data_IF_564272092527
#
_entry.id   IF_564272092527
#
_cell.length_a   1.000
_cell.length_b   1.000
_cell.length_c   1.000
_cell.angle_alpha   90.00
_cell.angle_beta   90.00
_cell.angle_gamma   90.00
#
_symmetry.space_group_name_H-M   'P 1'
#
loop_
_entity.id
_entity.type
_entity.pdbx_description
1 polymer ?
#
# COMPACT_ATOMS: atom_id res chain seq x y z
N UNK A 1 15.67 -0.23 -16.09
CA UNK A 1 14.58 -1.74 -16.30
C UNK A 1 14.30 -2.84 -14.57
N UNK A 2 13.59 -2.79 -14.16
CA UNK A 2 13.26 -3.60 -12.72
C UNK A 2 13.62 -5.06 -13.32
N UNK A 3 13.90 -5.88 -12.89
CA UNK A 3 13.98 -7.61 -13.13
C UNK A 3 13.07 -7.97 -12.47
N UNK A 4 12.54 -9.42 -12.37
CA UNK A 4 11.51 -9.84 -11.68
C UNK A 4 11.66 -10.00 -10.43
N UNK A 5 13.54 -9.95 -9.87
CA UNK A 5 13.37 -10.22 -8.81
C UNK A 5 13.26 -8.68 -7.59
N UNK A 6 13.47 -8.29 -8.23
CA UNK A 6 13.51 -6.54 -7.88
C UNK A 6 11.80 -6.14 -7.96
N UNK A 7 11.12 -6.44 -8.96
CA UNK A 7 9.91 -5.89 -9.14
C UNK A 7 8.60 -7.04 -7.58
N UNK A 8 9.19 -8.48 -7.28
CA UNK A 8 8.90 -8.88 -6.44
C UNK A 8 9.76 -8.48 -4.86
N UNK A 9 10.69 -7.92 -4.57
CA UNK A 9 11.27 -7.55 -3.26
C UNK A 9 9.89 -6.14 -3.08
N UNK A 10 9.75 -5.13 -4.45
CA UNK A 10 8.95 -4.02 -4.08
C UNK A 10 7.51 -4.21 -3.83
N UNK A 11 7.13 -5.62 -4.29
CA UNK A 11 5.65 -6.05 -4.13
C UNK A 11 5.83 -6.26 -2.65
N UNK A 12 6.78 -7.33 -1.64
CA UNK A 12 6.70 -7.52 -0.62
C UNK A 12 6.78 -6.26 0.52
N UNK A 13 7.05 -5.11 0.16
CA UNK A 13 7.08 -4.41 1.19
C UNK A 13 5.98 -4.08 1.66
N UNK A 14 5.69 -4.46 2.98
CA UNK A 14 4.77 -3.95 3.78
C UNK A 14 3.99 -2.53 3.79
N UNK A 15 2.53 -3.00 4.04
CA UNK A 15 2.10 -1.22 3.07
C UNK A 15 1.96 -0.40 4.32
N UNK A 16 1.97 -1.56 6.08
CA UNK A 16 2.18 -0.38 6.93
C UNK A 16 3.43 -0.27 6.99
N UNK A 17 4.94 -0.34 6.07
CA UNK A 17 5.88 0.32 6.32
C UNK A 17 5.93 1.93 5.57
N UNK A 18 4.91 1.85 3.97
CA UNK A 18 4.51 3.00 3.44
C UNK A 18 3.66 3.51 3.98
N UNK A 19 3.23 3.51 4.91
CA UNK A 19 2.10 4.56 5.68
C UNK A 19 2.86 5.00 6.77
N UNK A 20 4.30 4.18 7.47
CA UNK A 20 4.81 4.54 8.71
C UNK A 20 4.40 4.44 9.76
N UNK A 21 3.68 3.25 10.01
CA UNK A 21 2.82 2.47 10.51
C UNK A 21 3.50 1.20 11.74
N UNK A 22 3.49 0.80 12.64
CA UNK A 22 4.10 -0.82 12.75
C UNK A 22 2.91 -1.61 12.34
N UNK A 23 3.70 -2.37 12.34
CA UNK A 23 3.65 -3.79 11.98
C UNK A 23 3.37 -4.98 13.25
N UNK A 24 2.24 -4.71 13.56
CA UNK A 24 1.51 -6.34 14.10
C UNK A 24 1.44 -7.41 14.37
N UNK A 25 1.30 -7.37 12.45
CA UNK A 25 0.85 -8.79 12.10
C UNK A 25 -0.72 -8.65 12.19
N UNK A 26 -1.63 -7.32 12.44
CA UNK A 26 -2.71 -7.69 12.94
C UNK A 26 -3.53 -6.64 12.30
N UNK A 27 -4.59 -6.72 11.38
CA UNK A 27 -4.95 -5.68 10.35
C UNK A 27 -5.16 -4.11 11.26
N UNK A 28 -5.53 -3.84 10.41
CA UNK A 28 -5.50 -1.90 11.20
C UNK A 28 -6.16 -1.25 10.63
N UNK A 29 -6.79 -0.42 11.09
CA UNK A 29 -7.60 0.53 10.11
C UNK A 29 -7.40 1.85 10.01
N UNK A 30 -6.79 2.63 9.03
CA UNK A 30 -6.03 3.70 8.70
C UNK A 30 -7.21 4.35 8.35
N UNK A 31 -6.85 5.87 8.27
CA UNK A 31 -7.46 6.96 7.33
C UNK A 31 -7.36 6.83 5.92
N UNK A 32 -8.57 6.28 5.13
CA UNK A 32 -7.88 6.10 3.63
C UNK A 32 -6.93 7.08 2.90
N UNK A 33 -6.23 7.60 2.71
CA UNK A 33 -5.52 8.45 1.86
C UNK A 33 -5.73 8.72 0.60
N UNK A 34 -6.49 8.06 0.13
CA UNK A 34 -7.17 7.82 -1.87
C UNK A 34 -8.05 9.12 -1.89
N UNK A 35 -8.93 9.81 -0.71
CA UNK A 35 -10.27 10.07 -0.84
C UNK A 35 -10.33 11.23 0.79
N UNK A 36 -9.43 11.28 1.16
CA UNK A 36 -9.09 12.50 2.28
C UNK A 36 -10.53 11.55 3.18
N UNK A 37 -10.78 11.07 3.39
CA UNK A 37 -11.78 11.01 4.37
C UNK A 37 -11.30 11.03 5.55
N UNK A 38 -11.67 10.87 6.66
CA UNK A 38 -11.45 12.03 8.04
C UNK A 38 -11.79 10.28 9.19
N UNK A 39 -12.21 9.68 8.62
CA UNK A 39 -12.88 8.44 8.92
C UNK A 39 -11.85 7.50 9.10
N UNK A 40 -11.52 6.42 10.11
CA UNK A 40 -10.30 5.56 9.64
C UNK A 40 -11.39 4.16 8.65
N UNK A 41 -11.29 3.99 7.82
CA UNK A 41 -12.38 3.49 6.45
C UNK A 41 -11.69 2.64 6.00
N UNK A 42 -10.18 2.63 5.52
CA UNK A 42 -9.64 1.39 5.21
C UNK A 42 -8.96 0.52 6.16
N UNK A 43 -8.96 -0.78 5.40
CA UNK A 43 -8.01 -1.68 7.09
C UNK A 43 -6.88 -2.35 5.74
N UNK A 44 -6.35 -2.04 6.78
CA UNK A 44 -4.62 -2.88 6.11
C UNK A 44 -4.60 -4.19 6.67
N UNK A 45 -4.20 -5.12 5.68
CA UNK A 45 -4.51 -6.56 6.05
C UNK A 45 -2.98 -7.31 5.71
N UNK A 46 -2.40 -6.78 7.05
CA UNK A 46 -0.82 -7.39 7.18
C UNK A 46 -0.26 -8.87 6.81
N UNK A 47 -0.98 -9.56 7.40
CA UNK A 47 -0.76 -10.93 6.69
C UNK A 47 -0.48 -11.36 5.65
N UNK A 48 -1.71 -10.88 4.61
CA UNK A 48 -1.68 -11.07 2.71
C UNK A 48 -1.08 -9.76 2.57
N UNK A 49 -0.39 -8.78 2.66
CA UNK A 49 -0.19 -7.37 2.46
C UNK A 49 -0.94 -6.79 1.69
N UNK A 50 -2.55 -6.85 1.62
CA UNK A 50 -3.49 -6.04 1.31
C UNK A 50 -4.13 -5.37 1.99
N UNK A 51 -5.45 -4.07 1.46
CA UNK A 51 -5.42 -3.49 1.91
C UNK A 51 -7.17 -3.42 1.06
N UNK A 52 -7.95 -2.79 1.93
CA UNK A 52 -9.88 -2.25 1.38
C UNK A 52 -9.86 -1.17 2.11
N UNK A 53 -10.77 -0.19 0.98
CA UNK A 53 -11.24 0.75 2.02
C UNK A 53 -13.07 0.83 1.85
N UNK A 54 -13.49 0.93 2.84
CA UNK A 54 -14.96 0.83 2.93
C UNK A 54 -15.71 2.14 2.56
N UNK A 55 -14.82 2.49 2.59
CA UNK A 55 -15.48 4.17 2.05
C UNK A 55 -15.44 4.58 0.86
N UNK A 56 -14.45 4.19 -0.43
CA UNK A 56 -14.50 4.42 -1.88
C UNK A 56 -14.16 3.04 -2.65
N UNK A 57 -14.52 1.91 -1.57
CA UNK A 57 -14.39 0.33 -2.67
C UNK A 57 -13.40 0.17 -3.49
N UNK A 58 -12.15 1.05 -2.42
CA UNK A 58 -10.43 0.63 -3.29
C UNK A 58 -10.04 -0.33 -2.76
N UNK A 59 -9.50 -1.68 -3.33
CA UNK A 59 -8.62 -2.73 -2.70
C UNK A 59 -7.64 -3.06 -3.94
N UNK A 60 -6.60 -3.48 -2.79
CA UNK A 60 -5.55 -4.56 -3.81
C UNK A 60 -4.65 -5.05 -3.42
N UNK A 61 -3.62 -5.95 -3.38
CA UNK A 61 -2.39 -6.46 -2.86
C UNK A 61 -1.33 -5.93 -3.21
N UNK A 62 -0.78 -6.03 -2.29
CA UNK A 62 1.16 -5.94 -2.13
C UNK A 62 1.13 -3.94 -2.42
N UNK A 63 2.69 -3.94 -1.69
CA UNK A 63 2.81 -2.29 -2.39
C UNK A 63 2.88 -1.36 -3.76
N UNK A 64 3.07 -2.51 -4.21
CA UNK A 64 3.40 -1.53 -5.79
C UNK A 64 1.37 -1.44 -6.08
N UNK A 65 0.63 -2.05 -6.02
CA UNK A 65 -0.84 -1.66 -6.06
C UNK A 65 -1.41 -0.72 -5.40
N UNK A 66 -0.98 -0.34 -4.13
CA UNK A 66 -1.08 0.98 -3.23
C UNK A 66 -0.51 2.14 -3.54
N UNK A 67 0.50 1.72 -3.94
CA UNK A 67 1.52 3.09 -4.50
C UNK A 67 0.55 3.88 -5.62
N UNK A 68 0.46 2.40 -6.52
CA UNK A 68 -0.39 3.41 -8.19
C UNK A 68 -1.80 3.61 -8.02
N UNK A 69 -2.48 2.63 -6.59
CA UNK A 69 -3.61 3.85 -6.40
C UNK A 69 -3.38 4.94 -6.04
N UNK A 70 -2.69 5.58 -5.58
CA UNK A 70 -2.43 6.88 -5.01
C UNK A 70 -2.14 7.97 -6.49
N UNK A 71 -2.23 7.10 -7.74
CA UNK A 71 -2.47 8.53 -8.88
C UNK A 71 -0.74 8.07 -9.61
N UNK A 72 0.12 7.55 -8.86
CA UNK A 72 1.08 7.66 -9.52
C UNK A 72 1.79 7.00 -11.05
N UNK A 73 2.30 7.16 -12.01
CA UNK A 73 2.96 6.28 -13.31
C UNK A 73 3.56 5.20 -12.13
N UNK A 74 3.66 4.06 -12.81
CA UNK A 74 4.66 2.91 -13.07
C UNK A 74 5.70 3.44 -12.18
N UNK A 75 6.74 4.11 -13.16
CA UNK A 75 7.51 4.13 -13.02
C UNK A 75 8.04 5.15 -11.46
N UNK A 76 7.04 5.83 -11.24
CA UNK A 76 7.41 6.86 -10.13
C UNK A 76 7.08 6.16 -8.96
N UNK A 77 6.04 5.20 -9.21
CA UNK A 77 5.97 3.80 -8.04
C UNK A 77 7.47 3.31 -7.50
N UNK A 78 7.71 2.68 -8.63
CA UNK A 78 8.86 2.31 -8.36
C UNK A 78 10.00 2.73 -7.60
N UNK A 79 10.18 3.83 -7.61
CA UNK A 79 10.67 4.95 -7.13
C UNK A 79 10.47 5.59 -5.78
N UNK A 80 9.59 5.33 -5.78
CA UNK A 80 9.08 6.35 -4.21
C UNK A 80 9.15 4.71 -3.49
N UNK A 81 8.76 3.16 -3.64
CA UNK A 81 9.39 1.98 -2.84
C UNK A 81 11.06 2.15 -2.65
N UNK A 82 11.69 2.44 -3.88
CA UNK A 82 12.87 2.20 -3.63
C UNK A 82 13.31 2.94 -2.76
N UNK A 83 13.11 4.22 -2.33
CA UNK A 83 13.43 5.16 -1.39
C UNK A 83 12.56 4.97 0.18
N UNK A 84 12.00 3.77 0.59
CA UNK A 84 11.38 3.49 1.43
C UNK A 84 12.28 2.99 2.62
#
# INVERSE_FOLDING_TARGET
>A
MLNEKELEQLRNIPITDILGLRNTGRRRNVVCPFHGDTNPSMVIYPDTNSYYCFGCSRSGQGAIDFVLESGCSFKEAMEELKNI
#
